data_IF_970689177042
#
_entry.id   IF_970689177042
#
_cell.length_a   1.000
_cell.length_b   1.000
_cell.length_c   1.000
_cell.angle_alpha   90.00
_cell.angle_beta   90.00
_cell.angle_gamma   90.00
#
_symmetry.space_group_name_H-M   'P 1'
#
loop_
_entity.id
_entity.type
_entity.pdbx_description
1 polymer ?
#
# COMPACT_ATOMS: atom_id res chain seq x y z
N UNK A 1 16.47 -4.58 2.26
CA UNK A 1 16.04 -3.48 0.97
C UNK A 1 14.38 -4.19 -0.25
N UNK A 2 13.32 -3.59 0.00
CA UNK A 2 12.35 -4.14 -0.79
C UNK A 2 12.68 -4.07 -2.35
N UNK A 3 12.29 -5.12 -3.09
CA UNK A 3 12.26 -4.76 -4.96
C UNK A 3 11.57 -3.54 -4.76
N UNK A 4 11.96 -3.29 -5.71
CA UNK A 4 11.87 -2.01 -6.51
C UNK A 4 10.29 -1.94 -6.60
N UNK A 5 9.83 -3.17 -7.64
CA UNK A 5 8.49 -3.38 -8.10
C UNK A 5 7.55 -3.41 -6.21
N UNK A 6 7.51 -3.88 -5.71
CA UNK A 6 7.30 -4.04 -4.14
C UNK A 6 7.04 -2.49 -3.94
N UNK A 7 8.23 -1.74 -3.79
CA UNK A 7 7.73 -0.31 -3.53
C UNK A 7 6.66 0.65 -4.43
N UNK A 8 7.26 0.38 -5.87
CA UNK A 8 6.11 1.11 -6.81
C UNK A 8 4.48 0.45 -6.42
N UNK A 9 4.40 -0.84 -5.71
CA UNK A 9 2.71 -0.98 -5.55
C UNK A 9 2.26 -0.84 -4.08
N UNK A 10 3.56 -0.40 -2.95
CA UNK A 10 3.12 -0.01 -2.06
C UNK A 10 2.93 1.84 -2.11
N UNK A 11 3.75 1.91 -3.18
CA UNK A 11 3.11 3.68 -3.51
C UNK A 11 2.18 3.77 -3.84
N UNK A 12 1.40 2.93 -5.03
CA UNK A 12 0.20 2.91 -5.03
C UNK A 12 -0.88 2.82 -4.37
N UNK A 13 -0.65 1.70 -3.51
CA UNK A 13 -1.91 1.71 -2.52
C UNK A 13 -2.00 2.97 -1.51
N UNK A 14 -0.33 3.50 -1.03
CA UNK A 14 -0.72 4.72 -0.12
C UNK A 14 -1.40 5.54 -0.70
N UNK A 15 -1.45 5.88 -2.17
CA UNK A 15 -1.96 6.92 -3.19
C UNK A 15 -3.43 6.59 -3.10
N UNK A 16 -4.51 5.07 -2.72
CA UNK A 16 -5.40 4.96 -2.64
C UNK A 16 -6.09 5.18 -1.55
N UNK A 17 -5.17 4.81 -0.06
CA UNK A 17 -5.43 5.65 1.31
C UNK A 17 -5.95 6.80 1.20
N UNK A 18 -4.61 7.88 0.83
CA UNK A 18 -4.87 9.15 0.48
C UNK A 18 -6.50 9.91 -0.60
N UNK A 19 -6.78 8.90 -1.90
CA UNK A 19 -8.20 9.19 -2.34
C UNK A 19 -9.71 8.78 -1.00
N UNK A 20 -8.89 7.81 -0.58
CA UNK A 20 -9.94 7.66 0.87
C UNK A 20 -9.87 8.47 1.59
N UNK A 21 -8.93 9.13 1.95
CA UNK A 21 -9.04 9.89 3.20
C UNK A 21 -9.73 11.11 2.34
N UNK A 22 -9.64 11.59 1.43
CA UNK A 22 -10.19 12.66 0.82
C UNK A 22 -11.63 12.35 0.39
N UNK A 23 -11.97 11.37 0.13
CA UNK A 23 -13.24 10.93 0.03
C UNK A 23 -14.15 11.16 1.23
N UNK A 24 -13.40 10.80 2.71
CA UNK A 24 -14.23 11.29 3.62
C UNK A 24 -14.65 12.88 3.80
N UNK A 25 -13.94 13.58 3.70
CA UNK A 25 -13.73 15.39 3.41
C UNK A 25 -14.50 15.37 2.35
N UNK A 26 -14.88 14.72 1.05
CA UNK A 26 -15.95 15.26 0.15
C UNK A 26 -17.48 14.91 0.78
N UNK A 27 -17.29 13.54 1.64
CA UNK A 27 -18.27 13.35 2.26
C UNK A 27 -19.15 14.34 3.28
N UNK A 28 -18.45 14.80 4.37
CA UNK A 28 -18.35 15.96 4.95
C UNK A 28 -18.97 16.99 4.48
N UNK A 29 -18.36 17.57 3.02
CA UNK A 29 -19.02 18.61 2.43
C UNK A 29 -20.86 18.74 1.93
N UNK A 30 -20.27 16.98 1.58
CA UNK A 30 -22.18 16.60 0.94
C UNK A 30 -23.08 16.58 2.13
N UNK A 31 -22.95 16.29 3.48
CA UNK A 31 -23.31 16.34 4.81
C UNK A 31 -23.52 17.73 5.01
N UNK A 32 -23.10 18.58 4.97
CA UNK A 32 -23.08 20.10 4.97
C UNK A 32 -24.20 20.55 4.28
N UNK A 33 -23.70 20.70 2.87
CA UNK A 33 -24.46 21.11 1.85
C UNK A 33 -25.79 20.67 2.15
N UNK A 34 -25.65 19.84 2.38
CA UNK A 34 -27.64 19.14 2.33
C UNK A 34 -28.00 19.46 3.95
N UNK A 35 -27.23 19.62 4.60
CA UNK A 35 -28.18 20.32 6.10
C UNK A 35 -28.36 21.78 5.49
N UNK A 36 -27.68 22.31 4.67
CA UNK A 36 -28.07 23.83 3.97
C UNK A 36 -28.82 23.93 2.98
N UNK A 37 -29.10 23.42 2.35
CA UNK A 37 -30.62 22.61 1.91
C UNK A 37 -31.84 22.79 2.06
N UNK A 38 -31.91 21.80 3.24
CA UNK A 38 -32.76 21.46 3.74
C UNK A 38 -33.15 22.45 4.74
N UNK A 39 -32.49 23.86 5.17
CA UNK A 39 -32.43 24.90 5.87
C UNK A 39 -33.49 25.87 5.25
N UNK A 40 -33.29 25.66 3.67
CA UNK A 40 -34.18 26.40 3.04
C UNK A 40 -32.92 27.00 1.73
N UNK A 41 -31.82 26.94 2.27
CA UNK A 41 -30.92 27.78 1.24
C UNK A 41 -30.31 26.86 0.15
N UNK A 42 -31.55 27.45 -1.58
CA UNK A 42 -30.94 26.49 -2.62
C UNK A 42 -30.02 27.02 -3.56
N UNK A 43 -29.34 28.11 -2.82
CA UNK A 43 -28.35 28.57 -3.73
C UNK A 43 -27.20 27.40 -3.70
N UNK A 44 -26.52 26.88 -2.72
CA UNK A 44 -26.07 25.53 -2.81
C UNK A 44 -26.27 24.13 -3.40
N UNK A 45 -27.36 24.03 -4.04
CA UNK A 45 -28.46 23.01 -5.05
C UNK A 45 -27.32 22.75 -5.87
N UNK A 46 -26.07 23.72 -6.67
CA UNK A 46 -25.41 22.97 -7.91
C UNK A 46 -23.83 22.75 -6.95
N UNK A 47 -23.57 23.30 -5.86
CA UNK A 47 -22.63 22.70 -5.04
C UNK A 47 -22.73 21.20 -4.47
N UNK A 48 -23.76 20.98 -3.68
CA UNK A 48 -23.98 19.52 -3.43
C UNK A 48 -24.14 18.92 -4.84
N UNK A 49 -24.49 18.74 -5.94
CA UNK A 49 -24.75 18.28 -7.10
C UNK A 49 -23.14 17.77 -7.52
N UNK A 50 -22.52 19.10 -7.50
CA UNK A 50 -21.35 18.76 -7.52
C UNK A 50 -20.64 17.42 -6.73
N UNK A 51 -20.27 18.19 -5.36
CA UNK A 51 -19.97 17.28 -4.38
C UNK A 51 -20.51 15.66 -4.06
N UNK A 52 -21.77 15.64 -4.55
CA UNK A 52 -22.01 14.72 -4.33
C UNK A 52 -21.88 13.61 -6.02
N UNK A 53 -20.99 14.19 -7.20
CA UNK A 53 -20.89 13.54 -8.31
C UNK A 53 -19.28 12.52 -7.57
N UNK A 54 -18.91 14.21 -7.26
CA UNK A 54 -17.29 13.99 -7.12
C UNK A 54 -17.32 12.66 -5.76
N UNK A 55 -17.99 12.74 -4.78
CA UNK A 55 -17.90 12.05 -4.07
C UNK A 55 -18.30 10.15 -4.24
N UNK A 56 -19.32 9.93 -5.61
CA UNK A 56 -19.26 8.75 -6.27
C UNK A 56 -17.58 8.57 -7.32
N UNK A 57 -17.98 9.55 -8.02
CA UNK A 57 -16.88 9.12 -9.03
C UNK A 57 -15.13 8.91 -8.13
N UNK A 58 -14.92 9.14 -7.16
CA UNK A 58 -13.94 9.27 -6.50
C UNK A 58 -13.89 7.94 -5.63
N UNK A 59 -15.37 7.24 -5.13
CA UNK A 59 -15.53 6.23 -4.74
C UNK A 59 -15.15 5.06 -5.55
N UNK A 60 -15.59 5.38 -6.86
CA UNK A 60 -15.54 4.12 -8.11
C UNK A 60 -14.02 3.94 -8.32
N UNK A 61 -13.46 5.30 -8.57
CA UNK A 61 -12.28 5.33 -8.91
C UNK A 61 -11.32 4.44 -8.36
N UNK A 62 -11.34 4.60 -6.67
CA UNK A 62 -10.37 4.26 -5.53
C UNK A 62 -10.81 2.30 -5.05
N UNK A 63 -11.92 2.26 -5.62
CA UNK A 63 -12.16 0.38 -5.53
C UNK A 63 -12.09 -0.31 -6.70
N UNK A 64 -11.97 0.74 -7.67
CA UNK A 64 -11.39 0.21 -9.01
C UNK A 64 -9.82 -0.06 -9.00
N UNK A 65 -9.13 0.74 -8.38
CA UNK A 65 -8.38 0.97 -8.08
C UNK A 65 -7.42 -0.43 -7.39
N UNK A 66 -7.94 0.04 -5.70
CA UNK A 66 -7.74 -1.10 -4.64
C UNK A 66 -8.24 -2.81 -5.63
N UNK A 67 -9.21 -3.39 -6.14
CA UNK A 67 -9.87 -4.06 -6.60
C UNK A 67 -8.04 -4.53 -7.94
N UNK A 68 -7.58 -3.75 -8.49
CA UNK A 68 -6.79 -4.50 -9.38
C UNK A 68 -6.10 -4.38 -8.24
N UNK A 69 -5.11 -4.08 -7.59
CA UNK A 69 -3.89 -4.23 -6.91
C UNK A 69 -4.69 -5.60 -5.92
N UNK A 70 -5.42 -5.63 -5.53
CA UNK A 70 -5.60 -7.08 -4.76
C UNK A 70 -5.49 -7.82 -5.91
N UNK A 71 -6.00 -7.60 -7.42
CA UNK A 71 -5.65 -9.10 -8.40
C UNK A 71 -4.30 -9.27 -8.79
N UNK A 72 -3.52 -8.20 -9.08
CA UNK A 72 -2.02 -8.30 -8.95
C UNK A 72 -0.99 -8.67 -7.63
N UNK A 73 -1.48 -8.91 -6.64
CA UNK A 73 -1.29 -9.34 -5.76
C UNK A 73 -1.69 -10.67 -5.72
N UNK A 74 -2.75 -11.26 -6.00
CA UNK A 74 -3.01 -12.44 -6.19
C UNK A 74 -2.23 -13.15 -7.38
N UNK A 75 -2.11 -12.40 -8.20
CA UNK A 75 -1.06 -12.83 -9.44
C UNK A 75 0.08 -13.13 -9.29
N UNK A 76 0.92 -12.62 -8.33
CA UNK A 76 2.13 -12.18 -7.49
C UNK A 76 2.53 -13.28 -6.55
N UNK A 77 1.52 -14.21 -6.00
CA UNK A 77 1.52 -14.89 -5.19
C UNK A 77 1.69 -16.51 -5.61
N UNK A 78 2.87 -16.49 -4.99
CA UNK A 78 3.58 -18.27 -5.74
C UNK A 78 4.17 -17.81 -6.87
N UNK A 79 4.59 -17.00 -7.81
CA UNK A 79 5.00 -16.81 -8.94
C UNK A 79 6.61 -16.42 -8.64
N UNK A 80 6.48 -14.91 -7.87
CA UNK A 80 8.02 -14.76 -7.99
C UNK A 80 8.70 -13.82 -6.58
N UNK A 81 7.61 -13.75 -5.84
CA UNK A 81 8.33 -12.35 -5.38
C UNK A 81 7.70 -12.34 -3.91
N UNK A 82 6.36 -12.67 -3.67
CA UNK A 82 5.55 -12.82 -2.10
C UNK A 82 5.90 -14.09 -2.30
N UNK A 83 6.37 -14.12 -0.52
CA UNK A 83 6.16 -15.56 -0.02
C UNK A 83 4.39 -16.29 -0.13
N UNK A 84 4.90 -17.59 -0.32
CA UNK A 84 3.22 -18.07 -0.09
C UNK A 84 2.84 -17.81 1.28
N UNK A 85 1.30 -17.79 1.75
CA UNK A 85 0.81 -17.51 2.69
C UNK A 85 0.93 -18.33 3.59
N UNK A 86 2.42 -18.39 4.52
CA UNK A 86 2.90 -18.79 5.60
C UNK A 86 3.39 -17.46 6.68
N UNK A 87 2.81 -17.91 7.41
CA UNK A 87 3.27 -16.83 8.79
C UNK A 87 4.93 -16.04 8.81
N UNK A 88 4.67 -15.10 9.81
CA UNK A 88 6.33 -14.28 9.32
C UNK A 88 7.00 -15.28 10.08
N UNK A 89 7.92 -16.44 9.70
CA UNK A 89 8.96 -17.04 10.14
C UNK A 89 9.96 -15.94 10.53
N UNK A 90 11.13 -16.65 11.32
CA UNK A 90 12.47 -15.70 11.99
C UNK A 90 13.53 -15.67 10.85
N UNK A 91 13.08 -14.70 9.42
CA UNK A 91 14.09 -14.23 8.52
C UNK A 91 15.12 -14.13 9.01
N UNK A 92 16.60 -14.28 9.31
CA UNK A 92 17.48 -14.14 9.51
C UNK A 92 18.92 -15.19 9.97
N UNK A 93 18.47 -16.73 10.16
CA UNK A 93 18.96 -17.47 11.35
C UNK A 93 19.81 -18.03 10.15
N UNK A 94 19.68 -18.23 8.90
CA UNK A 94 20.33 -18.56 7.48
C UNK A 94 21.33 -18.24 7.20
N UNK A 95 21.17 -16.72 6.96
CA UNK A 95 22.23 -15.48 6.79
C UNK A 95 23.42 -15.46 7.49
N UNK A 96 22.85 -15.20 9.41
CA UNK A 96 23.47 -15.63 10.39
C UNK A 96 24.59 -16.52 10.76
N UNK A 97 23.73 -17.62 10.47
CA UNK A 97 24.81 -18.65 9.99
C UNK A 97 26.05 -19.21 8.91
N UNK A 98 25.46 -18.35 8.14
CA UNK A 98 26.34 -18.57 6.69
C UNK A 98 27.32 -17.58 6.87
N UNK A 99 27.12 -16.57 7.35
CA UNK A 99 28.01 -14.99 7.85
C UNK A 99 29.00 -15.94 8.94
N UNK A 100 28.42 -16.04 9.85
CA UNK A 100 29.75 -16.91 11.05
C UNK A 100 30.32 -18.00 10.28
N UNK A 101 30.42 -18.94 9.81
CA UNK A 101 31.01 -19.73 8.93
C UNK A 101 31.92 -19.34 7.81
N UNK A 102 31.51 -18.18 7.09
CA UNK A 102 32.72 -17.65 6.43
C UNK A 102 33.59 -16.29 6.97
N UNK A 103 33.48 -16.25 8.27
CA UNK A 103 34.53 -15.33 8.90
C UNK A 103 35.17 -16.35 9.92
N UNK A 104 35.26 -17.61 10.20
CA UNK A 104 35.80 -18.66 10.67
C UNK A 104 36.88 -18.99 9.51
N UNK A 105 35.95 -18.98 8.24
CA UNK A 105 37.02 -19.28 6.93
C UNK A 105 37.86 -18.50 6.65
N UNK A 106 37.66 -17.13 6.77
CA UNK A 106 38.41 -16.49 6.08
C UNK A 106 39.72 -16.23 7.43
N UNK A 107 39.22 -16.43 8.88
CA UNK A 107 40.63 -16.13 9.65
C UNK A 107 41.29 -17.41 9.71
N UNK A 108 40.83 -18.44 8.79
CA UNK A 108 41.74 -19.90 8.97
C UNK A 108 42.95 -19.98 7.72
N UNK A 109 41.98 -18.69 6.59
CA UNK A 109 42.58 -18.75 5.74
C UNK A 109 43.81 -17.14 5.69
N UNK A 110 43.71 -16.32 6.23
CA UNK A 110 44.47 -15.57 6.87
C UNK A 110 45.85 -16.07 8.14
N UNK A 111 45.51 -17.40 8.64
CA UNK A 111 45.96 -17.53 9.60
C UNK A 111 47.09 -18.66 8.80
N UNK A 112 46.62 -19.25 7.55
CA UNK A 112 47.74 -20.12 6.86
C UNK A 112 48.40 -19.31 5.82
N UNK A 113 47.94 -18.13 5.21
CA UNK A 113 49.15 -17.11 3.97
C UNK A 113 49.58 -16.20 5.26
N UNK A 114 49.94 -16.78 6.57
CA UNK A 114 50.89 -15.79 7.28
C UNK A 114 51.78 -17.41 8.06
N UNK A 115 52.22 -17.75 7.49
CA UNK A 115 52.82 -19.40 7.28
C UNK A 115 53.95 -19.23 6.24
#
# INVERSE_FOLDING_TARGET
>A
MQPPYIQERLDSLAKVDEQLCSLLQTASQVVFTYGELKHGNHDLKPQFEQHTSEFYTTLESATSQLKKEMRLLDENIGIRLLPINVSKKALGQDDDKLLEQTKLLKEILHSQSSQ
#
